data_IF_377420296823
#
_entry.id   IF_377420296823
#
_cell.length_a   1.000
_cell.length_b   1.000
_cell.length_c   1.000
_cell.angle_alpha   90.00
_cell.angle_beta   90.00
_cell.angle_gamma   90.00
#
_symmetry.space_group_name_H-M   'P 1'
#
loop_
_entity.id
_entity.type
_entity.pdbx_description
1 polymer ?
#
# COMPACT_ATOMS: atom_id res chain seq x y z
N UNK A 1 -3.22 10.38 -9.64
CA UNK A 1 -2.93 10.28 -7.88
C UNK A 1 -1.63 9.47 -7.53
N UNK A 2 -1.16 10.13 -6.52
CA UNK A 2 0.10 9.13 -6.02
C UNK A 2 0.46 8.45 -5.10
N UNK A 3 0.15 7.24 -5.48
CA UNK A 3 0.57 6.05 -4.64
C UNK A 3 1.76 5.97 -3.91
N UNK A 4 2.17 4.87 -2.87
CA UNK A 4 3.23 4.54 -2.51
C UNK A 4 3.09 3.40 -1.81
N UNK A 5 3.46 2.73 -2.28
CA UNK A 5 3.55 0.75 -1.51
C UNK A 5 4.85 0.32 -0.90
N UNK A 6 4.68 0.70 0.44
CA UNK A 6 5.81 0.57 1.73
C UNK A 6 5.67 -1.21 1.61
N UNK A 7 6.42 -2.20 2.01
CA UNK A 7 6.00 -3.25 1.88
C UNK A 7 7.30 -4.21 3.00
N UNK A 8 7.14 -5.18 3.32
CA UNK A 8 8.12 -5.78 4.19
C UNK A 8 8.00 -7.46 3.93
N UNK A 9 9.43 -7.91 3.62
CA UNK A 9 9.41 -9.28 3.66
C UNK A 9 10.32 -9.92 4.34
N UNK A 10 10.79 -10.99 4.94
CA UNK A 10 11.60 -11.94 5.97
C UNK A 10 13.14 -11.38 5.97
N UNK A 11 13.39 -10.72 4.84
CA UNK A 11 14.80 -9.62 4.35
C UNK A 11 15.09 -8.62 4.74
N UNK A 12 13.73 -7.51 4.73
CA UNK A 12 13.61 -6.50 5.13
C UNK A 12 12.43 -5.69 4.38
N UNK A 13 12.85 -4.14 4.58
CA UNK A 13 11.69 -3.19 4.46
C UNK A 13 12.13 -2.53 2.89
N UNK A 14 10.79 -2.15 1.96
CA UNK A 14 11.18 -1.55 1.10
C UNK A 14 10.14 -0.60 0.51
N UNK A 15 9.99 0.18 -0.43
CA UNK A 15 9.38 1.11 -0.96
C UNK A 15 9.56 1.57 -2.08
N UNK A 16 8.17 1.81 -2.98
CA UNK A 16 8.33 2.61 -3.98
C UNK A 16 7.02 3.20 -4.57
N UNK A 17 7.00 4.19 -5.40
CA UNK A 17 6.10 4.72 -6.19
C UNK A 17 5.46 4.34 -6.98
N UNK A 18 4.02 4.12 -6.80
CA UNK A 18 2.97 3.50 -7.55
C UNK A 18 2.16 4.56 -8.53
N UNK A 19 2.20 4.60 -9.63
CA UNK A 19 1.58 5.56 -10.10
C UNK A 19 0.07 4.72 -10.58
N UNK A 20 -1.08 5.41 -10.37
CA UNK A 20 -2.31 4.72 -10.19
C UNK A 20 -3.22 6.01 -11.14
N UNK A 21 -4.09 5.65 -11.92
CA UNK A 21 -5.19 6.64 -12.32
C UNK A 21 -6.60 6.27 -10.76
N UNK A 22 -6.61 5.69 -10.21
CA UNK A 22 -7.41 5.64 -9.38
C UNK A 22 -6.94 4.13 -8.45
N UNK A 23 -7.37 4.11 -6.89
CA UNK A 23 -6.85 2.90 -5.85
C UNK A 23 -6.79 1.75 -6.83
N UNK A 24 -8.10 1.28 -7.48
CA UNK A 24 -7.96 -0.01 -7.56
C UNK A 24 -6.65 -0.17 -8.76
N UNK A 25 -6.52 0.76 -9.73
CA UNK A 25 -5.42 0.34 -10.50
C UNK A 25 -3.87 0.71 -9.55
N UNK A 26 -3.97 1.05 -8.82
CA UNK A 26 -2.40 1.38 -8.09
C UNK A 26 -2.09 -0.04 -7.03
N UNK A 27 -3.42 -0.14 -7.02
CA UNK A 27 -3.70 -1.65 -6.10
C UNK A 27 -3.23 -3.47 -6.86
N UNK A 28 -3.86 -2.86 -8.17
CA UNK A 28 -3.50 -3.84 -8.93
C UNK A 28 -2.08 -3.93 -9.21
N UNK A 29 -1.28 -2.78 -9.99
CA UNK A 29 -0.01 -2.73 -9.92
C UNK A 29 1.04 -2.76 -8.52
N UNK A 30 0.45 -2.54 -7.33
CA UNK A 30 1.16 -2.95 -6.10
C UNK A 30 1.13 -4.49 -6.08
N UNK A 31 0.14 -5.11 -6.29
CA UNK A 31 0.01 -6.61 -6.10
C UNK A 31 0.79 -7.16 -7.29
N UNK A 32 0.90 -6.78 -8.67
CA UNK A 32 1.33 -6.98 -9.45
C UNK A 32 3.45 -6.93 -9.08
N UNK A 33 3.46 -6.36 -8.84
CA UNK A 33 4.80 -5.52 -7.68
C UNK A 33 5.50 -6.46 -6.88
N UNK A 34 4.74 -6.91 -5.96
CA UNK A 34 4.47 -7.69 -4.74
C UNK A 34 5.06 -9.45 -5.53
N UNK A 35 4.59 -9.69 -6.89
CA UNK A 35 4.25 -10.95 -6.93
C UNK A 35 5.88 -11.57 -7.40
N UNK A 36 5.84 -12.88 -6.62
CA UNK A 36 7.49 -13.53 -6.31
C UNK A 36 8.19 -12.66 -5.41
N UNK A 37 7.91 -11.90 -4.68
CA UNK A 37 8.42 -11.22 -3.57
C UNK A 37 7.88 -13.04 -1.97
N UNK A 38 8.12 -12.75 -1.09
CA UNK A 38 8.37 -13.26 -0.12
C UNK A 38 7.49 -12.35 1.13
N UNK A 39 6.45 -11.44 0.75
CA UNK A 39 6.19 -10.60 1.69
C UNK A 39 5.11 -10.93 2.24
N UNK A 40 5.40 -10.42 3.70
CA UNK A 40 4.74 -10.76 5.18
C UNK A 40 3.62 -9.77 5.24
N UNK A 41 4.04 -8.26 5.22
CA UNK A 41 2.76 -7.53 4.97
C UNK A 41 3.41 -6.29 3.94
N UNK A 42 2.25 -5.60 3.58
CA UNK A 42 2.53 -4.74 2.87
C UNK A 42 1.30 -3.29 3.15
N UNK A 43 1.70 -2.07 2.76
CA UNK A 43 0.87 -1.00 2.94
C UNK A 43 1.00 -0.02 1.53
N UNK A 44 -0.44 0.13 1.02
CA UNK A 44 -0.68 0.98 -0.71
C UNK A 44 -1.18 2.36 0.08
N UNK A 45 -0.18 3.38 0.07
CA UNK A 45 -0.80 4.69 0.87
C UNK A 45 -1.03 5.84 -0.11
N UNK A 46 -1.33 6.75 0.19
CA UNK A 46 -1.19 7.91 -0.40
C UNK A 46 -1.16 8.96 0.24
N UNK A 47 0.04 10.08 -0.18
CA UNK A 47 0.16 11.38 -0.14
C UNK A 47 0.24 12.02 -1.15
N UNK A 48 -0.74 13.50 -0.77
CA UNK A 48 -0.03 14.96 -1.71
C UNK A 48 0.79 14.87 -1.46
N UNK A 49 2.15 14.66 -0.43
CA UNK A 49 3.36 15.17 -0.46
C UNK A 49 4.42 13.86 -1.60
N UNK A 50 4.82 14.88 -2.23
CA UNK A 50 6.35 13.88 -3.55
C UNK A 50 7.55 13.08 -2.97
N UNK A 51 7.34 13.38 -1.96
CA UNK A 51 8.66 12.77 -1.23
C UNK A 51 8.01 12.46 0.58
N UNK A 52 6.93 11.46 0.49
CA UNK A 52 6.36 11.29 1.75
C UNK A 52 7.48 10.45 2.36
N UNK A 53 7.79 10.37 4.28
CA UNK A 53 8.34 9.29 4.64
C UNK A 53 7.55 8.03 4.92
N UNK A 54 8.30 7.08 5.76
CA UNK A 54 7.81 6.15 5.84
C UNK A 54 6.72 5.73 6.83
N UNK A 55 5.92 4.94 6.77
CA UNK A 55 4.87 5.81 7.75
C UNK A 55 3.52 6.89 7.47
N UNK A 56 4.33 7.42 6.37
CA UNK A 56 3.12 8.58 5.87
C UNK A 56 2.01 8.71 5.15
N UNK A 57 1.09 9.47 5.25
CA UNK A 57 -0.06 8.92 4.17
C UNK A 57 -0.86 8.45 4.75
N UNK A 58 -2.09 8.31 4.22
CA UNK A 58 -3.66 7.55 4.54
C UNK A 58 -3.13 6.06 3.99
N UNK A 59 -2.83 5.35 4.88
CA UNK A 59 -3.09 3.68 4.32
C UNK A 59 -4.80 3.54 3.54
N UNK A 60 -4.59 3.45 2.57
CA UNK A 60 -5.73 2.85 1.39
C UNK A 60 -6.20 1.56 1.63
N UNK A 61 -4.98 0.71 1.78
CA UNK A 61 -4.76 -0.83 1.78
C UNK A 61 -3.91 -1.22 2.28
N UNK A 62 -3.74 -2.38 2.92
CA UNK A 62 -3.02 -3.22 3.58
C UNK A 62 -2.90 -4.43 3.25
N UNK A 63 -2.02 -5.39 3.15
CA UNK A 63 -2.11 -6.58 3.21
C UNK A 63 -1.03 -7.62 4.02
N UNK A 64 -1.66 -8.73 4.56
CA UNK A 64 -0.77 -9.45 5.21
C UNK A 64 -0.51 -10.83 4.50
N UNK A 65 -0.06 -11.67 4.65
CA UNK A 65 0.13 -13.27 4.44
C UNK A 65 -1.05 -13.60 4.27
N UNK A 66 -1.29 -13.37 6.03
CA UNK A 66 -2.44 -14.37 6.44
C UNK A 66 -4.12 -14.22 5.84
N UNK A 67 -4.37 -13.03 5.57
CA UNK A 67 -5.44 -12.12 5.44
C UNK A 67 -5.70 -11.71 3.63
N UNK A 68 -4.40 -11.63 3.17
CA UNK A 68 -4.12 -11.14 1.96
C UNK A 68 -4.76 -9.55 2.30
N UNK A 69 -5.42 -9.04 0.75
CA UNK A 69 -5.21 -8.01 0.52
C UNK A 69 -6.80 -7.10 1.33
N UNK A 70 -6.39 -6.10 1.86
CA UNK A 70 -7.53 -5.37 2.72
C UNK A 70 -7.50 -4.09 2.68
N UNK A 71 -8.96 -3.75 1.53
CA UNK A 71 -8.90 -2.17 1.43
C UNK A 71 -9.69 -1.46 2.86
N UNK A 72 -8.80 -0.58 3.28
CA UNK A 72 -9.22 0.87 4.22
C UNK A 72 -10.22 1.32 3.85
N UNK A 73 -11.50 1.11 3.53
CA UNK A 73 -12.73 1.81 3.34
C UNK A 73 -14.25 1.55 4.08
N UNK A 74 -14.50 1.66 5.56
CA UNK A 74 -14.92 3.08 6.11
C UNK A 74 -14.51 3.62 7.05
N UNK A 75 -14.03 4.68 7.10
CA UNK A 75 -14.63 5.50 8.40
C UNK A 75 -15.82 5.24 9.03
N UNK A 76 -16.32 4.49 9.98
CA UNK A 76 -17.87 5.42 10.53
C UNK A 76 -16.96 6.57 11.03
N UNK A 77 -17.82 7.72 10.21
CA UNK A 77 -17.60 9.18 11.07
C UNK A 77 -18.30 8.62 12.30
N UNK A 78 -17.91 9.26 13.30
CA UNK A 78 -18.61 9.19 14.80
C UNK A 78 -18.60 10.50 14.81
N UNK A 79 -19.77 10.94 14.50
CA UNK A 79 -20.11 11.84 15.43
C UNK A 79 -20.78 12.27 16.71
#
# INVERSE_FOLDING_TARGET
>A
MRYFLEYATDQGVGRFAVEGTNLCDALTKARAALQGLDCTRAALRHTARPRPTSGEGQALAIYTRTEGWKIQGSQPVSE
#
